data_IF_500998101450
#
_entry.id   IF_500998101450
#
_cell.length_a   1.000
_cell.length_b   1.000
_cell.length_c   1.000
_cell.angle_alpha   90.00
_cell.angle_beta   90.00
_cell.angle_gamma   90.00
#
_symmetry.space_group_name_H-M   'P 1'
#
loop_
_entity.id
_entity.type
_entity.pdbx_description
1 polymer ?
#
# COMPACT_ATOMS: atom_id res chain seq x y z
N UNK A 1 -38.57 -6.14 79.57
CA UNK A 1 -38.30 -6.25 81.55
C UNK A 1 -37.39 -7.01 81.72
N UNK A 2 -36.05 -6.28 82.75
CA UNK A 2 -35.76 -4.77 83.04
C UNK A 2 -34.49 -4.85 82.59
N UNK A 3 -33.41 -4.07 82.34
CA UNK A 3 -32.70 -3.07 82.69
C UNK A 3 -31.28 -2.87 83.14
N UNK A 4 -30.17 -1.76 82.48
CA UNK A 4 -29.22 -1.56 83.78
C UNK A 4 -27.99 -1.19 82.34
N UNK A 5 -27.59 -0.40 81.88
CA UNK A 5 -26.61 0.50 81.58
C UNK A 5 -26.04 0.90 83.17
N UNK A 6 -25.07 1.66 83.36
CA UNK A 6 -23.98 1.92 82.23
C UNK A 6 -22.36 2.04 82.84
N UNK A 7 -21.91 2.65 82.31
CA UNK A 7 -20.24 3.06 81.97
C UNK A 7 -20.10 3.77 81.39
N UNK A 8 -19.52 5.27 81.25
CA UNK A 8 -19.15 6.40 80.58
C UNK A 8 -17.84 6.00 80.17
N UNK A 9 -17.51 6.46 78.79
CA UNK A 9 -16.17 6.50 78.10
C UNK A 9 -16.49 7.81 77.49
N UNK A 10 -15.86 8.69 77.91
CA UNK A 10 -15.45 10.27 77.78
C UNK A 10 -14.88 9.90 75.79
N UNK A 11 -15.38 10.71 75.05
CA UNK A 11 -14.57 10.98 73.36
C UNK A 11 -14.99 12.40 73.99
N UNK A 12 -13.50 13.10 73.61
CA UNK A 12 -13.93 14.63 73.00
C UNK A 12 -14.26 14.58 71.91
N UNK A 13 -14.69 16.01 71.76
CA UNK A 13 -14.45 15.90 69.87
C UNK A 13 -13.47 16.73 69.59
N UNK A 14 -12.55 15.89 68.97
CA UNK A 14 -11.68 16.99 68.00
C UNK A 14 -12.07 18.52 67.20
N UNK A 15 -12.01 19.59 67.67
CA UNK A 15 -12.48 20.67 66.98
C UNK A 15 -11.46 21.14 65.86
N UNK A 16 -11.81 20.40 64.65
CA UNK A 16 -10.25 20.69 63.64
C UNK A 16 -11.41 21.44 62.70
N UNK A 17 -11.08 22.94 62.66
CA UNK A 17 -11.38 23.58 62.03
C UNK A 17 -10.32 23.52 60.38
N UNK A 18 -11.31 23.35 59.18
CA UNK A 18 -10.30 23.82 58.22
C UNK A 18 -9.75 24.97 57.78
N UNK A 19 -8.52 25.30 57.99
CA UNK A 19 -7.81 25.95 57.51
C UNK A 19 -8.27 26.72 56.38
N UNK A 20 -8.44 28.10 56.16
CA UNK A 20 -8.77 28.83 55.34
C UNK A 20 -7.86 29.17 54.77
N UNK A 21 -7.55 28.25 53.21
CA UNK A 21 -6.74 28.94 52.52
C UNK A 21 -6.81 30.11 52.31
N UNK A 22 -5.52 31.46 52.01
CA UNK A 22 -5.55 32.44 51.62
C UNK A 22 -6.32 32.53 49.97
N UNK A 23 -7.14 33.19 50.12
CA UNK A 23 -7.53 34.00 48.77
C UNK A 23 -6.85 34.50 47.90
N UNK A 24 -6.09 34.02 46.91
CA UNK A 24 -5.22 34.23 45.59
C UNK A 24 -5.77 35.68 45.27
N UNK A 25 -4.97 36.56 45.28
CA UNK A 25 -5.16 38.04 45.09
C UNK A 25 -5.45 38.30 43.41
N UNK A 26 -6.26 38.53 42.81
CA UNK A 26 -7.06 38.89 41.52
C UNK A 26 -6.10 40.28 41.15
N UNK A 27 -4.82 39.83 40.59
CA UNK A 27 -4.22 41.53 39.99
C UNK A 27 -4.71 41.59 38.67
N UNK A 28 -5.62 42.22 38.74
CA UNK A 28 -6.01 42.89 37.05
C UNK A 28 -5.43 44.41 37.12
N UNK A 29 -3.95 44.48 36.08
CA UNK A 29 -3.82 45.66 35.97
C UNK A 29 -1.84 46.03 36.34
N UNK A 30 -1.18 44.66 36.72
CA UNK A 30 0.25 45.01 37.16
C UNK A 30 1.15 44.26 35.42
N UNK A 31 1.90 45.60 34.81
CA UNK A 31 3.26 45.47 34.18
C UNK A 31 3.65 44.38 34.65
N UNK A 32 4.19 43.63 33.38
CA UNK A 32 4.62 42.62 33.34
C UNK A 32 6.69 42.69 33.81
N UNK A 33 6.97 41.52 34.33
CA UNK A 33 8.59 42.32 34.50
C UNK A 33 9.16 41.96 33.87
N UNK A 34 10.57 42.90 33.70
CA UNK A 34 11.56 42.54 32.17
C UNK A 34 12.06 41.03 32.00
N UNK A 35 12.23 40.60 30.93
CA UNK A 35 12.23 39.33 31.31
C UNK A 35 14.18 39.06 31.24
N UNK A 36 14.18 37.86 32.12
CA UNK A 36 15.34 37.57 32.43
C UNK A 36 15.58 36.64 31.51
N UNK A 37 17.04 36.05 30.52
CA UNK A 37 17.21 35.51 29.53
C UNK A 37 18.15 34.25 30.26
N UNK A 38 18.75 34.73 31.60
CA UNK A 38 19.54 33.53 32.38
C UNK A 38 18.17 32.45 33.34
N UNK A 39 17.25 32.56 32.99
CA UNK A 39 16.48 31.76 33.66
C UNK A 39 15.17 31.11 32.67
N UNK A 40 15.59 30.89 31.55
CA UNK A 40 15.63 29.75 30.53
C UNK A 40 15.33 28.30 30.75
N UNK A 41 14.53 28.18 31.72
CA UNK A 41 14.23 26.94 31.87
C UNK A 41 13.90 25.63 30.42
N UNK A 42 14.94 24.61 30.40
CA UNK A 42 15.15 24.16 29.06
C UNK A 42 13.09 23.83 28.96
N UNK A 43 13.08 24.09 27.80
CA UNK A 43 11.47 23.36 27.66
C UNK A 43 11.73 21.81 27.66
N UNK A 44 10.61 21.14 27.78
CA UNK A 44 10.48 19.71 27.54
C UNK A 44 10.20 19.51 25.95
N UNK A 45 10.97 18.73 25.38
CA UNK A 45 11.11 19.20 23.73
C UNK A 45 10.58 17.65 23.18
N UNK A 46 9.68 16.82 24.43
CA UNK A 46 9.78 15.37 23.72
C UNK A 46 8.21 14.83 24.51
N UNK A 47 7.38 14.97 23.90
CA UNK A 47 6.30 14.06 23.48
C UNK A 47 5.82 14.21 22.18
N UNK A 48 5.98 15.01 21.21
CA UNK A 48 5.37 14.87 19.87
C UNK A 48 6.22 14.24 18.69
N UNK A 49 7.24 13.90 19.14
CA UNK A 49 8.07 13.19 18.25
C UNK A 49 7.92 11.25 18.11
N UNK A 50 7.18 11.26 19.77
CA UNK A 50 7.01 9.49 19.61
C UNK A 50 5.59 9.25 19.16
N UNK A 51 4.53 10.10 19.43
CA UNK A 51 3.22 9.72 18.94
C UNK A 51 3.26 9.84 17.22
N UNK A 52 4.48 10.57 16.62
CA UNK A 52 4.81 10.27 15.29
C UNK A 52 5.08 8.94 14.69
N UNK A 53 6.21 8.58 15.63
CA UNK A 53 6.76 7.54 15.32
C UNK A 53 5.31 5.96 15.81
N UNK A 54 4.92 6.39 16.32
CA UNK A 54 3.96 5.01 16.99
C UNK A 54 2.72 5.08 15.82
N UNK A 55 2.66 6.55 15.34
CA UNK A 55 2.08 6.30 14.23
C UNK A 55 2.11 5.50 12.79
N UNK A 56 3.13 5.83 12.72
CA UNK A 56 4.03 5.12 11.55
C UNK A 56 4.79 3.66 11.78
N UNK A 57 4.64 3.83 12.93
CA UNK A 57 5.07 2.18 13.03
C UNK A 57 3.29 1.26 12.91
N UNK A 58 2.16 1.69 13.51
CA UNK A 58 1.02 0.92 13.49
C UNK A 58 0.86 0.90 11.97
N UNK A 59 1.26 2.42 10.95
CA UNK A 59 0.41 2.13 9.83
C UNK A 59 1.74 1.08 9.04
N UNK A 60 3.08 0.93 9.79
CA UNK A 60 3.58 -0.12 8.61
C UNK A 60 2.98 -1.79 9.45
N UNK A 61 2.88 -1.75 10.45
CA UNK A 61 2.19 -3.11 11.05
C UNK A 61 0.48 -3.24 10.10
N UNK A 62 -0.16 -2.57 10.02
CA UNK A 62 -1.73 -2.37 9.12
C UNK A 62 -0.90 -2.70 7.39
N UNK A 63 0.37 -2.37 7.18
CA UNK A 63 0.82 -2.50 5.61
C UNK A 63 1.11 -4.28 5.76
N UNK A 64 1.98 -4.32 6.55
CA UNK A 64 2.51 -6.01 6.63
C UNK A 64 1.16 -7.18 6.48
N UNK A 65 0.01 -6.37 7.43
CA UNK A 65 -1.30 -7.27 7.29
C UNK A 65 -2.24 -7.38 6.08
N UNK A 66 -2.44 -6.12 6.04
CA UNK A 66 -2.57 -5.66 4.39
C UNK A 66 -2.36 -6.88 2.91
N UNK A 67 -0.84 -7.04 3.01
CA UNK A 67 0.08 -7.98 2.51
C UNK A 67 -0.71 -9.18 2.62
N UNK A 68 -0.46 -9.58 3.83
CA UNK A 68 -0.19 -10.85 4.26
C UNK A 68 -2.41 -11.42 4.06
N UNK A 69 -3.11 -10.52 4.21
CA UNK A 69 -4.22 -10.90 3.63
C UNK A 69 -4.41 -11.46 2.15
N UNK A 70 -3.89 -10.22 1.58
CA UNK A 70 -3.43 -10.01 0.35
C UNK A 70 -3.22 -11.84 -0.64
N UNK A 71 -2.25 -12.19 0.17
CA UNK A 71 -1.60 -13.33 0.15
C UNK A 71 -3.06 -14.56 0.58
N UNK A 72 -3.07 -14.38 1.57
CA UNK A 72 -4.42 -15.56 2.00
C UNK A 72 -5.69 -15.61 0.99
N UNK A 73 -5.91 -14.55 0.42
CA UNK A 73 -7.26 -14.28 -0.61
C UNK A 73 -6.65 -15.10 -1.90
N UNK A 74 -5.21 -14.69 -2.30
CA UNK A 74 -3.94 -15.31 -3.47
C UNK A 74 -4.61 -16.82 -3.62
N UNK A 75 -4.24 -17.28 -2.44
CA UNK A 75 -3.86 -18.88 -2.10
C UNK A 75 -4.98 -19.44 -2.16
N UNK A 76 -5.87 -18.59 -1.52
CA UNK A 76 -8.00 -19.35 -1.83
C UNK A 76 -7.94 -19.48 -3.55
N UNK A 77 -7.59 -18.39 -3.62
CA UNK A 77 -8.48 -18.65 -5.58
C UNK A 77 -7.66 -19.75 -6.35
N UNK A 78 -6.75 -19.81 -5.96
CA UNK A 78 -5.62 -20.90 -6.17
C UNK A 78 -6.35 -22.30 -6.26
N UNK A 79 -6.68 -22.74 -5.02
CA UNK A 79 -7.22 -23.85 -4.37
C UNK A 79 -8.67 -24.05 -5.22
N UNK A 80 -9.70 -23.34 -5.35
CA UNK A 80 -10.66 -22.76 -5.97
C UNK A 80 -10.63 -23.18 -7.15
N UNK A 81 -9.01 -22.85 -8.24
CA UNK A 81 -9.18 -22.86 -9.39
C UNK A 81 -8.36 -24.56 -10.16
N UNK A 82 -8.08 -25.41 -9.15
CA UNK A 82 -7.14 -26.67 -9.19
C UNK A 82 -6.24 -26.43 -9.98
N UNK A 83 -5.32 -25.65 -9.78
CA UNK A 83 -3.83 -25.43 -10.21
C UNK A 83 -3.12 -26.39 -9.06
N UNK A 84 -2.47 -27.06 -9.94
CA UNK A 84 -1.84 -28.09 -9.40
C UNK A 84 -0.01 -27.34 -10.03
N UNK A 85 0.56 -26.17 -9.12
CA UNK A 85 1.54 -25.42 -9.58
C UNK A 85 2.58 -25.92 -8.14
N UNK A 86 3.65 -26.18 -8.16
CA UNK A 86 4.42 -26.36 -6.83
C UNK A 86 5.08 -25.97 -6.14
N UNK A 87 5.31 -24.21 -5.99
CA UNK A 87 6.00 -23.12 -5.91
C UNK A 87 5.19 -22.03 -5.44
N UNK A 88 4.75 -22.67 -4.13
CA UNK A 88 4.73 -21.68 -2.90
C UNK A 88 6.04 -20.71 -2.34
N UNK A 89 5.55 -19.27 -3.46
CA UNK A 89 6.84 -18.55 -2.71
C UNK A 89 6.10 -17.46 -1.50
N UNK A 90 6.21 -19.05 -0.01
CA UNK A 90 6.02 -18.13 1.04
C UNK A 90 6.46 -16.37 1.09
N UNK A 91 5.52 -15.53 2.01
CA UNK A 91 6.51 -14.40 2.48
C UNK A 91 7.78 -14.61 3.12
N UNK A 92 8.54 -13.84 3.14
CA UNK A 92 9.96 -13.80 3.88
C UNK A 92 9.75 -13.65 5.25
N UNK A 93 8.80 -12.59 5.33
CA UNK A 93 8.77 -12.50 7.10
C UNK A 93 7.52 -13.64 7.49
N UNK A 94 8.08 -14.14 8.80
CA UNK A 94 7.46 -14.95 9.18
C UNK A 94 6.04 -14.87 10.01
N UNK A 95 6.06 -13.36 10.54
CA UNK A 95 4.85 -12.83 11.20
C UNK A 95 3.73 -12.28 10.14
N UNK A 96 4.25 -12.42 8.82
CA UNK A 96 2.94 -12.29 7.89
C UNK A 96 2.45 -13.73 7.35
N UNK A 97 3.50 -14.58 7.22
CA UNK A 97 2.58 -16.00 7.67
C UNK A 97 2.21 -16.35 8.22
N UNK A 98 2.50 -16.27 9.64
CA UNK A 98 1.46 -16.45 10.94
C UNK A 98 0.16 -15.99 10.68
N UNK A 99 0.33 -14.95 10.39
CA UNK A 99 -0.99 -13.93 10.78
C UNK A 99 -2.03 -14.13 9.08
N UNK A 100 -1.15 -14.38 8.02
CA UNK A 100 -1.97 -15.34 6.74
C UNK A 100 -2.40 -16.65 7.11
N UNK A 101 -1.85 -17.40 7.85
CA UNK A 101 -2.23 -18.40 8.26
C UNK A 101 -3.49 -17.98 9.12
N UNK A 102 -3.65 -17.29 9.91
CA UNK A 102 -4.70 -17.28 11.09
C UNK A 102 -5.72 -16.57 10.19
N UNK A 103 -6.06 -15.68 9.41
CA UNK A 103 -6.64 -15.53 8.58
C UNK A 103 -7.28 -16.38 7.73
N UNK A 104 -6.92 -17.52 6.90
CA UNK A 104 -7.13 -18.64 6.13
C UNK A 104 -8.07 -19.31 6.94
N UNK A 105 -7.56 -19.89 8.24
CA UNK A 105 -8.05 -20.48 9.32
C UNK A 105 -9.68 -20.14 9.26
N UNK A 106 -9.24 -18.52 9.60
CA UNK A 106 -10.63 -17.33 10.15
C UNK A 106 -11.86 -17.44 9.10
N UNK A 107 -11.08 -17.97 7.92
CA UNK A 107 -12.07 -17.93 6.46
C UNK A 107 -12.62 -18.75 5.99
N UNK A 108 -12.17 -20.13 6.38
CA UNK A 108 -12.79 -21.40 6.52
C UNK A 108 -13.64 -21.85 7.21
N UNK A 109 -13.90 -21.55 8.52
CA UNK A 109 -14.67 -21.49 9.68
C UNK A 109 -15.41 -20.05 9.12
N UNK A 110 -15.64 -19.12 8.82
CA UNK A 110 -16.81 -18.29 8.54
C UNK A 110 -17.39 -18.94 7.00
N UNK A 111 -16.67 -19.65 6.27
CA UNK A 111 -17.59 -20.27 5.05
C UNK A 111 -18.15 -21.70 5.38
N UNK A 112 -17.53 -22.15 6.43
CA UNK A 112 -18.91 -23.64 7.05
C UNK A 112 -19.56 -23.30 7.38
N UNK A 113 -20.49 -22.39 8.21
CA UNK A 113 -21.92 -21.60 8.23
C UNK A 113 -22.30 -21.53 7.50
N UNK A 114 -22.33 -21.38 5.85
CA UNK A 114 -22.78 -21.91 4.45
C UNK A 114 -23.01 -22.08 3.66
N UNK A 115 -23.26 -23.63 3.95
CA UNK A 115 -22.89 -24.61 3.20
C UNK A 115 -23.29 -24.69 1.65
N UNK A 116 -24.39 -24.32 1.43
CA UNK A 116 -24.66 -24.12 -0.23
C UNK A 116 -23.91 -23.26 -0.53
N UNK A 117 -23.12 -21.78 -0.02
CA UNK A 117 -22.35 -20.30 -0.41
C UNK A 117 -21.19 -20.77 -0.66
N UNK A 118 -21.04 -20.69 -1.88
CA UNK A 118 -19.27 -20.80 -2.70
C UNK A 118 -18.29 -19.66 -1.52
N UNK A 119 -17.19 -20.31 -1.09
CA UNK A 119 -16.49 -19.38 -0.19
C UNK A 119 -15.82 -18.24 -1.08
N UNK A 120 -16.47 -16.76 -0.04
CA UNK A 120 -16.56 -15.88 -0.87
C UNK A 120 -15.32 -14.88 -0.57
N UNK A 121 -14.30 -14.88 -1.50
CA UNK A 121 -13.18 -14.88 -1.56
C UNK A 121 -12.50 -13.01 -1.44
N UNK A 122 -13.93 -12.59 -2.08
CA UNK A 122 -14.01 -10.90 -2.48
C UNK A 122 -14.15 -10.54 0.05
N UNK A 123 -14.22 -11.16 0.63
CA UNK A 123 -14.32 -10.83 2.38
C UNK A 123 -12.63 -10.90 2.71
N UNK A 124 -11.64 -11.82 1.97
CA UNK A 124 -10.08 -11.44 2.43
C UNK A 124 -9.83 -10.17 1.31
N UNK A 125 -10.49 -10.00 0.43
CA UNK A 125 -10.33 -8.53 -0.18
C UNK A 125 -10.30 -7.27 0.53
N UNK A 126 -11.35 -7.52 0.86
CA UNK A 126 -12.06 -6.52 1.80
C UNK A 126 -11.35 -5.85 3.37
N UNK A 127 -10.78 -7.59 3.62
CA UNK A 127 -9.52 -7.18 5.00
C UNK A 127 -8.70 -6.54 4.42
N UNK A 128 -7.68 -6.94 3.51
CA UNK A 128 -6.56 -6.06 2.94
C UNK A 128 -6.88 -5.01 2.28
N UNK A 129 -7.69 -4.45 1.76
CA UNK A 129 -7.75 -2.98 1.69
C UNK A 129 -8.41 -2.53 2.40
N UNK A 130 -9.23 -2.86 3.44
CA UNK A 130 -9.40 -2.32 4.91
C UNK A 130 -8.07 -1.91 5.45
N UNK A 131 -7.20 -2.93 5.63
CA UNK A 131 -5.86 -2.65 6.74
C UNK A 131 -4.97 -1.61 5.59
N UNK A 132 -5.01 -1.48 4.37
CA UNK A 132 -4.54 -0.88 3.37
C UNK A 132 -5.03 0.82 3.82
N UNK A 133 -6.40 0.77 3.91
CA UNK A 133 -6.92 2.18 4.28
C UNK A 133 -6.73 2.81 5.55
N UNK A 134 -6.25 1.36 6.84
CA UNK A 134 -6.15 2.19 7.74
C UNK A 134 -4.55 2.88 7.79
N UNK A 135 -3.58 1.77 7.24
CA UNK A 135 -2.28 2.39 6.62
C UNK A 135 -2.69 4.22 6.29
N UNK A 136 -2.88 4.15 5.10
CA UNK A 136 -2.88 5.51 4.67
C UNK A 136 -3.69 6.64 5.39
N UNK A 137 -4.97 6.27 6.01
CA UNK A 137 -5.48 7.08 7.20
C UNK A 137 -4.72 7.24 7.99
N UNK A 138 -3.60 6.35 8.84
CA UNK A 138 -2.42 6.53 10.05
C UNK A 138 -1.92 7.79 9.40
N UNK A 139 -1.13 7.73 8.32
CA UNK A 139 0.15 8.38 7.44
C UNK A 139 -0.82 10.17 7.45
N UNK A 140 -1.87 10.06 6.92
CA UNK A 140 -2.76 10.95 6.85
C UNK A 140 -2.96 12.29 7.68
N UNK A 141 -3.48 11.41 8.86
CA UNK A 141 -3.86 11.89 10.57
C UNK A 141 -2.31 12.20 10.99
N UNK A 142 -1.22 11.61 10.79
CA UNK A 142 0.17 11.64 11.36
C UNK A 142 0.91 13.01 10.50
N UNK A 143 0.68 13.39 9.73
CA UNK A 143 0.93 14.48 8.71
C UNK A 143 -0.09 15.55 9.50
N UNK A 144 -0.93 15.45 9.85
CA UNK A 144 -2.11 16.62 9.86
C UNK A 144 -2.31 16.98 11.04
N UNK A 145 -2.02 16.38 12.33
CA UNK A 145 -2.03 16.45 13.54
C UNK A 145 -1.42 17.57 14.66
N UNK A 146 -0.31 18.06 13.55
CA UNK A 146 0.46 19.24 14.04
C UNK A 146 -0.65 20.65 13.76
N UNK A 147 -1.28 20.64 12.54
CA UNK A 147 -1.86 21.64 12.23
C UNK A 147 -2.89 21.87 12.36
N UNK A 148 -3.18 23.28 13.07
CA UNK A 148 -4.47 23.82 13.74
C UNK A 148 -5.69 23.46 12.69
N UNK A 149 -6.95 22.60 13.15
CA UNK A 149 -7.66 22.05 12.45
C UNK A 149 -7.52 21.06 11.36
N UNK A 150 -6.65 20.39 11.31
CA UNK A 150 -5.95 19.33 10.38
C UNK A 150 -6.85 18.17 10.67
N UNK A 151 -6.90 17.86 12.32
CA UNK A 151 -7.12 16.75 12.53
C UNK A 151 -8.56 16.60 12.69
N UNK A 152 -9.97 17.34 12.37
CA UNK A 152 -11.15 17.82 12.24
C UNK A 152 -11.54 17.88 10.79
N UNK A 153 -10.78 17.58 9.93
CA UNK A 153 -11.02 16.99 8.44
C UNK A 153 -10.66 15.73 8.47
N UNK A 154 -9.28 15.27 9.02
CA UNK A 154 -8.76 13.96 8.63
C UNK A 154 -8.99 12.76 9.30
N UNK A 155 -9.48 13.07 10.56
CA UNK A 155 -9.63 12.13 11.89
C UNK A 155 -11.03 11.59 11.51
N UNK A 156 -12.38 11.67 10.75
CA UNK A 156 -13.39 11.24 10.24
C UNK A 156 -13.05 10.04 9.50
N UNK A 157 -11.93 10.29 8.95
CA UNK A 157 -11.08 9.27 7.55
C UNK A 157 -10.80 8.37 8.22
N UNK A 158 -10.24 8.32 9.28
CA UNK A 158 -9.49 7.16 10.09
C UNK A 158 -10.50 6.38 11.05
N UNK A 159 -11.28 7.37 11.63
CA UNK A 159 -12.71 6.80 12.16
C UNK A 159 -13.14 5.58 11.45
N UNK A 160 -13.51 5.82 9.64
CA UNK A 160 -14.38 5.55 8.83
C UNK A 160 -13.42 3.71 8.28
N UNK A 161 -12.43 3.76 8.54
CA UNK A 161 -10.96 3.06 7.99
C UNK A 161 -11.14 1.76 9.18
N UNK A 162 -10.86 2.38 10.17
CA UNK A 162 -10.97 1.26 11.69
C UNK A 162 -12.52 0.73 11.53
N UNK A 163 -13.10 1.38 11.41
CA UNK A 163 -14.74 0.82 11.56
C UNK A 163 -14.82 -0.50 10.36
N UNK A 164 -14.56 0.16 8.99
CA UNK A 164 -14.48 -0.83 7.91
C UNK A 164 -13.76 -1.94 8.56
N UNK A 165 -12.30 -1.43 9.05
CA UNK A 165 -11.63 -3.10 9.03
C UNK A 165 -11.70 -4.09 10.31
N UNK A 166 -12.75 -3.67 11.41
CA UNK A 166 -13.28 -4.01 12.32
C UNK A 166 -14.59 -4.87 12.06
N UNK A 167 -15.04 -4.62 10.86
CA UNK A 167 -16.71 -4.88 10.70
C UNK A 167 -15.62 -5.98 9.32
N UNK A 168 -14.60 -5.91 8.52
CA UNK A 168 -14.07 -7.16 7.68
C UNK A 168 -13.50 -8.31 8.52
N UNK A 169 -12.97 -7.91 9.49
CA UNK A 169 -12.36 -9.09 10.21
C UNK A 169 -13.72 -9.31 11.33
N UNK A 170 -14.69 -8.89 11.82
CA UNK A 170 -16.02 -9.60 12.47
C UNK A 170 -16.82 -10.25 11.15
N UNK A 171 -16.75 -9.97 10.17
CA UNK A 171 -17.12 -10.84 8.97
C UNK A 171 -16.49 -11.98 8.75
N UNK A 172 -15.34 -12.50 8.84
CA UNK A 172 -14.45 -13.21 9.24
C UNK A 172 -14.29 -14.15 10.33
N UNK A 173 -15.05 -13.91 11.28
CA UNK A 173 -15.40 -14.22 12.52
C UNK A 173 -13.53 -14.02 12.72
N UNK A 174 -12.95 -13.51 12.47
CA UNK A 174 -11.43 -13.59 12.87
C UNK A 174 -11.19 -12.77 14.23
N UNK A 175 -10.22 -13.50 15.24
CA UNK A 175 -10.18 -12.82 16.65
C UNK A 175 -9.90 -11.22 16.74
N UNK A 176 -10.14 -10.49 17.50
CA UNK A 176 -9.87 -9.17 17.45
C UNK A 176 -8.64 -9.08 16.93
N UNK A 177 -8.13 -7.89 16.24
CA UNK A 177 -6.58 -7.60 15.81
C UNK A 177 -6.20 -6.46 17.23
N UNK A 178 -5.37 -6.65 17.19
CA UNK A 178 -4.67 -5.82 18.32
C UNK A 178 -4.33 -4.52 18.05
N UNK A 179 -3.95 -4.55 16.30
CA UNK A 179 -3.48 -3.29 15.82
C UNK A 179 -5.18 -1.94 15.54
N UNK A 180 -5.89 -2.97 15.24
CA UNK A 180 -7.39 -2.40 14.88
C UNK A 180 -7.66 -1.78 16.50
N UNK A 181 -7.73 -2.42 17.40
CA UNK A 181 -7.90 -2.09 18.45
C UNK A 181 -7.07 -0.48 19.12
N UNK A 182 -5.85 -0.44 18.74
CA UNK A 182 -5.00 0.08 19.16
C UNK A 182 -5.49 1.68 18.08
N UNK A 183 -5.77 1.09 16.61
CA UNK A 183 -5.87 2.51 15.92
C UNK A 183 -7.56 3.09 16.62
N UNK A 184 -8.50 2.40 16.84
CA UNK A 184 -9.66 2.53 17.52
C UNK A 184 -9.55 3.75 18.50
N UNK A 185 -8.45 3.23 19.84
CA UNK A 185 -8.43 3.78 21.09
C UNK A 185 -8.18 5.17 20.79
N UNK A 186 -6.57 5.30 19.50
CA UNK A 186 -6.22 6.42 18.85
C UNK A 186 -7.13 7.57 18.72
N UNK A 187 -8.30 7.14 17.86
CA UNK A 187 -8.92 8.04 17.36
C UNK A 187 -9.61 8.47 18.12
N UNK A 188 -10.22 7.17 18.84
CA UNK A 188 -11.12 7.91 20.39
C UNK A 188 -10.22 8.71 21.21
N UNK A 189 -9.37 8.61 21.62
CA UNK A 189 -8.31 9.80 22.51
C UNK A 189 -7.98 11.08 21.45
N UNK A 190 -7.78 11.01 20.67
CA UNK A 190 -7.71 12.17 19.67
C UNK A 190 -9.14 12.87 19.84
N UNK A 191 -9.89 12.16 19.38
CA UNK A 191 -11.07 13.04 19.45
C UNK A 191 -11.68 13.42 21.07
N UNK A 192 -11.42 13.16 21.75
CA UNK A 192 -11.41 13.51 23.04
C UNK A 192 -10.47 15.07 23.20
N UNK A 193 -9.06 14.49 22.98
CA UNK A 193 -8.31 15.63 22.89
C UNK A 193 -8.39 16.67 22.64
N UNK A 194 -8.96 16.87 21.32
CA UNK A 194 -9.32 17.67 20.53
C UNK A 194 -10.93 18.74 20.31
N UNK A 195 -11.59 17.68 21.37
CA UNK A 195 -12.74 18.14 21.51
C UNK A 195 -13.51 17.67 19.84
N UNK A 196 -13.35 17.05 19.17
CA UNK A 196 -14.19 16.69 18.27
C UNK A 196 -15.36 15.73 18.45
N UNK A 197 -16.52 15.57 17.96
CA UNK A 197 -17.80 14.90 17.78
C UNK A 197 -17.68 13.86 16.66
N UNK A 198 -17.17 13.22 16.72
CA UNK A 198 -17.06 11.70 15.80
C UNK A 198 -18.81 11.55 15.40
N UNK A 199 -20.05 11.87 14.42
CA UNK A 199 -20.98 11.33 14.17
C UNK A 199 -21.13 9.77 13.90
N UNK A 200 -20.23 9.44 13.75
CA UNK A 200 -20.24 8.24 12.75
C UNK A 200 -19.01 6.93 12.65
N UNK A 201 -18.93 5.94 12.43
CA UNK A 201 -17.97 4.71 13.02
C UNK A 201 -17.40 4.32 14.12
N UNK A 202 -17.84 5.27 14.82
CA UNK A 202 -17.33 4.76 16.53
C UNK A 202 -18.18 3.98 17.41
N UNK A 203 -19.46 3.56 16.76
CA UNK A 203 -20.36 3.20 17.52
C UNK A 203 -20.23 1.04 16.94
N UNK A 204 -20.76 0.34 17.87
CA UNK A 204 -20.93 -0.81 17.32
C UNK A 204 -22.23 -1.12 16.41
N UNK A 205 -23.10 -0.24 16.10
CA UNK A 205 -24.04 -0.42 15.43
C UNK A 205 -24.12 0.62 14.32
N UNK A 206 -23.18 1.56 13.59
CA UNK A 206 -22.87 2.08 12.98
C UNK A 206 -21.41 1.61 12.37
N UNK A 207 -21.22 0.76 11.77
CA UNK A 207 -19.80 0.14 11.25
C UNK A 207 -19.89 0.85 9.88
N UNK A 208 -19.06 1.12 9.31
CA UNK A 208 -18.38 1.17 7.91
C UNK A 208 -18.47 -0.04 7.09
N UNK A 209 -18.83 -0.22 5.61
CA UNK A 209 -18.94 -0.84 4.82
C UNK A 209 -17.50 -1.56 4.01
N UNK A 210 -17.00 -2.64 4.63
CA UNK A 210 -15.51 -3.16 3.85
C UNK A 210 -15.60 -3.23 2.77
N UNK A 211 -16.66 -2.95 1.75
CA UNK A 211 -16.59 -3.33 0.33
C UNK A 211 -16.32 -2.08 0.12
N UNK A 212 -16.71 -0.35 0.71
CA UNK A 212 -16.35 0.53 -0.05
C UNK A 212 -15.05 1.09 0.33
N UNK A 213 -13.94 0.02 0.82
CA UNK A 213 -12.33 0.72 0.89
C UNK A 213 -11.91 1.34 -0.28
N UNK A 214 -11.77 0.96 -1.46
CA UNK A 214 -11.26 1.66 -2.37
C UNK A 214 -11.89 3.09 -2.31
N UNK A 215 -13.39 3.13 -2.38
CA UNK A 215 -13.43 5.25 -2.44
C UNK A 215 -13.00 5.67 -1.07
N UNK A 216 -12.84 4.88 0.32
CA UNK A 216 -12.55 4.97 1.42
C UNK A 216 -11.01 5.64 0.86
N UNK A 217 -10.42 4.68 0.50
CA UNK A 217 -8.84 5.17 -0.39
C UNK A 217 -8.58 6.66 -0.98
N UNK A 218 -9.76 6.37 -2.18
CA UNK A 218 -9.68 7.63 -2.46
C UNK A 218 -9.88 9.13 -2.52
N UNK A 219 -10.90 8.74 -1.48
CA UNK A 219 -10.92 10.03 -0.33
C UNK A 219 -9.71 10.65 0.83
N UNK A 220 -9.00 9.51 1.29
CA UNK A 220 -7.58 9.40 1.84
C UNK A 220 -6.76 10.67 1.28
N UNK A 221 -6.50 9.75 -0.28
CA UNK A 221 -5.54 10.37 -0.92
C UNK A 221 -6.34 11.42 -1.51
N UNK A 222 -7.29 11.84 -2.08
CA UNK A 222 -7.54 13.02 -2.63
C UNK A 222 -7.47 14.41 -1.63
N UNK A 223 -7.84 14.07 -0.10
CA UNK A 223 -7.19 14.75 1.19
C UNK A 223 -5.87 15.11 1.30
N UNK A 224 -5.30 13.88 1.51
CA UNK A 224 -3.47 13.84 1.47
C UNK A 224 -2.95 14.54 0.17
N UNK A 225 -3.20 14.96 -1.38
CA UNK A 225 -3.05 15.74 -2.46
C UNK A 225 -3.47 17.11 -2.07
N UNK A 226 -4.38 17.20 -1.66
CA UNK A 226 -5.20 19.01 -1.11
C UNK A 226 -4.13 19.23 -0.37
N UNK A 227 -3.24 19.04 0.05
CA UNK A 227 -2.41 19.75 0.67
C UNK A 227 -1.07 20.97 0.83
N UNK A 228 -1.11 22.03 0.82
CA UNK A 228 0.22 22.78 0.38
C UNK A 228 0.96 22.27 1.63
N UNK A 229 2.06 21.94 0.19
CA UNK A 229 3.26 21.33 0.90
C UNK A 229 4.16 22.20 1.32
N UNK A 230 5.43 22.37 2.33
CA UNK A 230 6.29 23.20 2.33
C UNK A 230 6.36 24.36 0.77
N UNK A 231 6.64 25.63 0.94
CA UNK A 231 6.87 26.05 -0.05
C UNK A 231 8.29 25.90 -0.85
N UNK A 232 9.10 25.05 -0.10
CA UNK A 232 10.33 24.58 -0.87
C UNK A 232 10.22 23.10 -1.94
N UNK A 233 8.87 22.04 -1.09
CA UNK A 233 8.32 21.09 -1.83
C UNK A 233 7.26 21.62 -2.84
N UNK A 234 7.05 22.60 -3.13
CA UNK A 234 5.63 23.05 -4.03
C UNK A 234 7.07 23.59 -4.90
N UNK A 235 7.79 24.21 -4.53
CA UNK A 235 9.17 24.69 -5.98
C UNK A 235 10.10 23.39 -6.24
N UNK A 236 10.04 22.39 -5.34
CA UNK A 236 11.13 21.05 -6.25
C UNK A 236 9.69 20.34 -7.15
N UNK A 237 8.67 20.44 -6.39
CA UNK A 237 7.48 19.79 -7.65
C UNK A 237 7.43 20.33 -8.60
N UNK A 238 7.33 21.71 -8.48
CA UNK A 238 7.10 22.90 -10.32
C UNK A 238 8.62 22.16 -11.14
N UNK A 239 9.65 22.43 -10.25
CA UNK A 239 11.08 22.02 -10.97
C UNK A 239 10.99 20.38 -11.71
N UNK A 240 10.56 19.40 -10.56
CA UNK A 240 10.27 17.99 -11.07
C UNK A 240 9.23 18.38 -12.47
N UNK A 241 8.18 18.85 -12.60
CA UNK A 241 7.64 19.13 -13.41
C UNK A 241 8.04 19.52 -14.69
N UNK A 242 9.11 20.53 -14.48
CA UNK A 242 9.20 21.61 -15.41
C UNK A 242 10.34 20.31 -15.79
N UNK A 243 11.01 19.72 -15.76
CA UNK A 243 11.86 18.70 -16.00
C UNK A 243 11.28 17.23 -16.29
N UNK A 244 9.79 17.18 -16.00
CA UNK A 244 9.12 16.19 -16.29
C UNK A 244 8.24 16.77 -17.99
N UNK A 245 8.07 17.96 -18.55
CA UNK A 245 7.71 18.19 -19.32
C UNK A 245 8.06 17.43 -20.68
N UNK A 246 7.01 17.26 -21.61
CA UNK A 246 7.56 16.49 -22.87
C UNK A 246 8.68 17.44 -23.17
N UNK A 247 9.60 17.09 -24.21
CA UNK A 247 10.79 17.35 -24.80
C UNK A 247 10.60 17.10 -26.20
N UNK A 248 10.65 17.62 -27.44
CA UNK A 248 11.20 17.10 -28.64
C UNK A 248 12.66 16.31 -28.88
N UNK A 249 12.42 15.27 -29.37
CA UNK A 249 13.94 14.47 -29.07
C UNK A 249 14.61 13.66 -28.24
N UNK A 250 13.12 13.53 -27.56
CA UNK A 250 13.70 12.66 -25.85
C UNK A 250 14.53 13.14 -24.90
N UNK A 251 14.64 12.80 -23.99
CA UNK A 251 15.08 13.44 -22.62
C UNK A 251 16.52 12.40 -22.79
N UNK A 252 17.24 13.67 -22.02
CA UNK A 252 18.94 13.56 -21.31
C UNK A 252 19.02 12.68 -20.82
N UNK A 253 20.32 11.85 -20.61
CA UNK A 253 20.67 11.25 -19.29
C UNK A 253 21.11 12.36 -17.96
N UNK A 254 21.43 13.41 -18.36
CA UNK A 254 21.47 14.41 -17.66
C UNK A 254 20.18 14.52 -16.78
N UNK A 255 18.94 14.93 -18.04
CA UNK A 255 17.78 15.49 -17.56
C UNK A 255 16.99 14.14 -16.81
N UNK A 256 17.59 12.52 -17.01
CA UNK A 256 16.70 11.79 -15.80
C UNK A 256 17.86 11.86 -14.35
N UNK A 257 19.61 12.03 -14.43
CA UNK A 257 19.71 12.35 -13.10
C UNK A 257 19.21 13.51 -12.40
N UNK A 258 18.60 14.58 -12.63
CA UNK A 258 18.20 15.86 -12.51
C UNK A 258 16.27 15.26 -11.50
N UNK A 259 15.92 14.20 -12.38
CA UNK A 259 14.55 14.17 -11.89
C UNK A 259 14.99 13.06 -10.92
N UNK A 260 15.99 11.78 -11.00
CA UNK A 260 16.15 11.12 -9.68
C UNK A 260 16.89 11.87 -8.64
N UNK A 261 17.32 13.11 -8.47
CA UNK A 261 17.68 13.72 -7.74
C UNK A 261 16.86 14.19 -7.00
N UNK A 262 15.88 14.85 -7.84
CA UNK A 262 14.87 16.04 -7.21
C UNK A 262 14.07 14.90 -6.21
N UNK A 263 13.45 14.31 -7.02
CA UNK A 263 12.99 12.46 -6.29
C UNK A 263 13.23 12.61 -5.22
N UNK A 264 15.15 11.71 -5.39
CA UNK A 264 15.23 12.09 -3.86
C UNK A 264 15.13 12.85 -2.52
N UNK A 265 15.42 14.57 -3.62
CA UNK A 265 15.28 15.41 -2.24
C UNK A 265 13.57 15.67 -1.83
N UNK A 266 13.13 14.92 -2.14
CA UNK A 266 11.30 15.22 -2.12
C UNK A 266 11.12 13.87 -0.83
N UNK A 267 11.67 12.43 -1.42
CA UNK A 267 11.43 12.27 -0.55
C UNK A 267 12.20 12.36 0.94
N UNK A 268 13.54 12.83 1.15
CA UNK A 268 14.53 13.34 2.18
C UNK A 268 13.55 14.57 2.76
N UNK A 269 12.96 15.46 2.29
CA UNK A 269 12.27 16.42 2.58
C UNK A 269 10.77 15.77 3.55
N UNK A 270 10.73 14.30 3.16
CA UNK A 270 9.49 13.95 4.07
C UNK A 270 8.05 13.60 3.38
N UNK A 271 8.45 14.18 1.59
CA UNK A 271 7.30 13.62 0.43
C UNK A 271 7.64 11.97 0.89
N UNK A 272 5.61 11.35 0.86
CA UNK A 272 6.11 9.90 1.19
C UNK A 272 6.34 9.62 -0.51
N UNK A 273 6.78 8.20 -0.64
CA UNK A 273 6.89 7.24 -2.07
C UNK A 273 5.66 7.13 -2.45
N UNK A 274 4.53 7.40 -2.39
CA UNK A 274 3.06 6.71 -2.37
C UNK A 274 2.48 7.92 -2.81
N UNK A 275 3.39 9.72 -2.45
CA UNK A 275 2.28 10.78 -3.19
C UNK A 275 1.52 10.80 -4.73
N UNK A 276 0.41 11.05 -4.36
CA UNK A 276 -0.12 11.51 -5.69
C UNK A 276 1.00 12.49 -6.84
N UNK A 277 0.67 13.18 -6.19
CA UNK A 277 1.95 14.32 -6.93
C UNK A 277 3.41 13.56 -7.65
N UNK A 278 4.03 12.56 -7.12
CA UNK A 278 4.56 12.08 -7.65
C UNK A 278 4.30 10.92 -8.84
N UNK A 279 3.12 10.41 -8.62
CA UNK A 279 2.21 9.65 -9.45
C UNK A 279 2.05 10.37 -10.90
N UNK A 280 1.50 11.84 -10.81
CA UNK A 280 1.22 12.67 -11.53
C UNK A 280 2.41 13.18 -12.59
N UNK A 281 3.08 13.21 -12.67
CA UNK A 281 4.03 13.68 -12.92
C UNK A 281 4.78 12.68 -13.25
N UNK A 282 5.29 11.22 -12.83
CA UNK A 282 5.88 10.48 -13.08
C UNK A 282 5.37 9.00 -14.64
N UNK A 283 3.61 9.52 -13.60
CA UNK A 283 3.21 7.77 -14.50
C UNK A 283 3.17 8.66 -16.35
N UNK A 284 3.84 9.72 -16.85
CA UNK A 284 3.39 9.88 -18.12
C UNK A 284 4.80 9.07 -18.91
N UNK A 285 5.97 10.04 -17.90
CA UNK A 285 7.05 9.26 -18.26
C UNK A 285 7.71 7.76 -18.04
N UNK A 286 7.03 7.04 -17.55
CA UNK A 286 7.33 5.79 -17.49
C UNK A 286 7.97 5.14 -18.85
N UNK A 287 6.95 5.42 -19.89
CA UNK A 287 7.70 4.60 -21.08
C UNK A 287 9.20 5.18 -21.51
N UNK A 288 9.48 5.96 -21.19
CA UNK A 288 10.73 6.84 -21.39
C UNK A 288 11.94 6.47 -20.20
N UNK A 289 11.81 5.79 -19.42
CA UNK A 289 12.76 5.51 -18.42
C UNK A 289 14.08 5.19 -19.36
N UNK A 290 15.24 5.66 -18.42
CA UNK A 290 16.66 4.99 -19.60
C UNK A 290 16.89 3.69 -18.80
N UNK A 291 17.37 3.15 -20.22
CA UNK A 291 17.67 1.63 -20.28
C UNK A 291 19.19 1.59 -19.42
N UNK A 292 19.32 0.65 -18.65
CA UNK A 292 21.27 0.94 -18.27
C UNK A 292 21.36 1.45 -17.22
N UNK A 293 20.77 2.25 -16.51
CA UNK A 293 21.30 3.03 -15.45
C UNK A 293 20.63 2.80 -14.04
N UNK A 294 22.09 3.07 -12.98
CA UNK A 294 21.12 2.39 -11.79
C UNK A 294 20.58 2.92 -10.87
N UNK A 295 18.85 3.19 -10.98
CA UNK A 295 17.70 3.61 -10.35
C UNK A 295 18.13 3.59 -8.70
N UNK A 296 17.84 5.58 -8.13
CA UNK A 296 17.95 5.45 -6.73
C UNK A 296 17.53 4.38 -5.90
N UNK A 297 17.44 4.36 -4.69
CA UNK A 297 16.73 3.75 -3.96
C UNK A 297 15.08 4.37 -3.55
N UNK A 298 15.56 5.47 -3.72
CA UNK A 298 13.97 6.31 -3.25
C UNK A 298 13.07 6.29 -4.91
N UNK A 299 13.84 6.53 -5.89
CA UNK A 299 12.76 6.71 -7.02
C UNK A 299 12.36 4.99 -7.54
N UNK A 300 12.87 4.04 -7.22
CA UNK A 300 12.66 2.83 -7.04
C UNK A 300 11.61 2.49 -5.76
N UNK A 301 11.39 3.06 -4.94
CA UNK A 301 10.50 3.22 -3.82
C UNK A 301 9.08 3.79 -4.60
N UNK A 302 9.32 5.06 -5.26
CA UNK A 302 8.36 5.84 -5.95
C UNK A 302 7.58 4.71 -6.86
N UNK A 303 8.38 4.52 -8.06
CA UNK A 303 7.62 3.23 -9.56
C UNK A 303 7.03 1.99 -8.84
N UNK A 304 7.18 1.76 -7.50
CA UNK A 304 6.46 0.53 -6.62
C UNK A 304 5.50 1.06 -6.30
N UNK A 305 5.34 2.00 -5.90
CA UNK A 305 4.31 2.87 -5.68
C UNK A 305 3.42 3.08 -6.69
N UNK A 306 4.11 3.57 -7.84
CA UNK A 306 2.95 3.52 -9.09
C UNK A 306 2.17 2.12 -9.51
N UNK A 307 3.33 1.07 -9.49
CA UNK A 307 2.97 0.02 -9.88
C UNK A 307 1.93 -0.58 -9.02
N UNK A 308 1.96 -0.29 -7.68
CA UNK A 308 0.72 -0.96 -6.84
C UNK A 308 -0.37 -0.03 -7.05
N UNK A 309 -0.30 1.40 -7.57
CA UNK A 309 -1.94 2.14 -7.65
C UNK A 309 -2.05 1.22 -9.00
N UNK A 310 -1.03 1.25 -9.97
CA UNK A 310 -1.57 0.76 -11.30
C UNK A 310 -2.58 -0.15 -11.52
N UNK A 311 -2.03 -1.64 -10.54
CA UNK A 311 -2.91 -2.82 -10.74
C UNK A 311 -4.02 -2.32 -9.68
N UNK A 312 -4.40 -1.55 -8.31
CA UNK A 312 -5.69 -1.40 -7.98
C UNK A 312 -6.64 -0.71 -9.19
N UNK A 313 -5.71 0.05 -9.61
CA UNK A 313 -6.92 0.39 -10.67
C UNK A 313 -7.45 0.02 -11.95
N UNK A 314 -6.47 -0.66 -12.53
CA UNK A 314 -6.57 -1.92 -13.26
C UNK A 314 -7.59 -2.72 -12.84
N UNK A 315 -7.56 -3.19 -11.69
CA UNK A 315 -8.79 -4.18 -10.64
C UNK A 315 -10.11 -3.39 -10.81
N UNK A 316 -10.20 -2.40 -10.91
CA UNK A 316 -11.44 -1.67 -10.85
C UNK A 316 -11.82 -0.78 -12.04
N UNK A 317 -10.99 -0.85 -13.15
CA UNK A 317 -11.17 -0.27 -14.17
C UNK A 317 -11.61 -1.64 -15.47
N UNK A 318 -11.73 -2.67 -15.11
CA UNK A 318 -11.61 -3.63 -15.74
C UNK A 318 -13.50 -3.65 -16.59
N UNK A 319 -13.82 -3.00 -17.22
CA UNK A 319 -14.89 -3.63 -18.17
C UNK A 319 -14.51 -4.81 -18.42
N UNK A 320 -15.33 -5.78 -18.36
CA UNK A 320 -15.46 -7.20 -19.12
C UNK A 320 -15.60 -7.21 -20.29
N UNK A 321 -14.74 -6.59 -20.97
CA UNK A 321 -14.24 -6.60 -22.27
C UNK A 321 -14.69 -8.11 -22.90
N UNK A 322 -15.69 -9.08 -23.11
CA UNK A 322 -15.79 -9.83 -23.76
C UNK A 322 -15.88 -8.76 -25.21
N UNK A 323 -15.07 -8.73 -26.38
CA UNK A 323 -15.54 -9.43 -27.46
C UNK A 323 -14.25 -9.33 -28.54
N UNK A 324 -14.28 -10.47 -29.11
CA UNK A 324 -12.87 -10.84 -30.41
C UNK A 324 -12.00 -10.38 -30.04
N UNK A 325 -10.64 -11.43 -29.87
CA UNK A 325 -9.38 -11.21 -30.26
C UNK A 325 -9.12 -9.72 -31.49
N UNK A 326 -8.50 -8.75 -31.32
CA UNK A 326 -8.24 -7.85 -32.20
C UNK A 326 -6.93 -8.86 -33.10
N UNK A 327 -6.97 -8.20 -34.18
CA UNK A 327 -5.92 -9.10 -35.61
C UNK A 327 -5.04 -8.96 -34.77
N UNK A 328 -4.40 -8.29 -33.91
CA UNK A 328 -2.86 -8.21 -33.52
C UNK A 328 -3.22 -9.92 -32.55
N UNK A 329 -3.76 -9.85 -31.68
CA UNK A 329 -4.07 -10.58 -30.84
C UNK A 329 -3.94 -11.97 -31.39
N UNK A 330 -5.12 -12.01 -32.51
CA UNK A 330 -5.17 -13.52 -33.70
C UNK A 330 -3.95 -13.61 -34.33
N UNK A 331 -3.18 -12.54 -35.04
CA UNK A 331 -1.87 -13.28 -35.82
C UNK A 331 -0.77 -13.63 -34.75
N UNK A 332 -0.65 -13.15 -33.31
CA UNK A 332 0.44 -13.08 -32.25
C UNK A 332 -0.10 -14.51 -31.92
N UNK A 333 -1.49 -15.10 -31.39
CA UNK A 333 -1.50 -16.59 -31.11
C UNK A 333 -1.74 -17.46 -32.36
N UNK A 334 -1.91 -16.87 -33.32
CA UNK A 334 -1.20 -17.70 -34.87
C UNK A 334 0.18 -18.29 -34.73
N UNK A 335 0.90 -17.49 -34.13
CA UNK A 335 2.42 -17.96 -34.56
C UNK A 335 2.90 -18.25 -32.61
N UNK A 336 2.09 -18.21 -31.72
CA UNK A 336 2.83 -18.94 -30.21
C UNK A 336 2.01 -19.67 -30.04
N UNK A 337 0.63 -19.90 -30.41
CA UNK A 337 -0.31 -20.71 -29.65
C UNK A 337 0.19 -22.68 -29.67
N UNK A 338 -0.07 -23.05 -28.24
CA UNK A 338 0.35 -24.31 -28.05
C UNK A 338 1.95 -24.14 -27.44
N UNK A 339 2.42 -23.00 -27.06
CA UNK A 339 3.36 -23.12 -27.10
C UNK A 339 3.82 -22.13 -25.58
N UNK A 340 4.56 -22.70 -24.44
CA UNK A 340 5.47 -21.39 -23.21
C UNK A 340 5.45 -20.09 -23.36
N UNK A 341 5.51 -19.72 -22.35
CA UNK A 341 5.77 -17.91 -22.73
C UNK A 341 6.68 -17.86 -21.07
N UNK A 342 8.06 -16.94 -21.35
CA UNK A 342 8.18 -16.78 -19.88
C UNK A 342 8.02 -15.50 -19.67
N UNK A 343 7.52 -14.86 -18.74
CA UNK A 343 7.66 -13.33 -18.40
C UNK A 343 8.50 -13.26 -17.26
N UNK A 344 9.36 -12.30 -17.36
CA UNK A 344 10.30 -11.72 -16.34
C UNK A 344 9.90 -10.20 -16.05
N UNK A 345 9.94 -10.31 -14.77
CA UNK A 345 9.46 -9.09 -14.15
C UNK A 345 7.70 -8.14 -13.84
N UNK A 346 8.03 -6.92 -13.01
CA UNK A 346 6.62 -6.84 -12.64
C UNK A 346 6.00 -7.83 -11.69
N UNK A 347 4.88 -7.20 -10.98
CA UNK A 347 4.19 -7.84 -10.55
C UNK A 347 3.28 -8.79 -10.78
N UNK A 348 3.28 -9.99 -10.92
CA UNK A 348 2.14 -11.57 -11.06
C UNK A 348 1.28 -11.14 -10.96
N UNK A 349 0.40 -11.49 -12.03
CA UNK A 349 -1.09 -11.03 -11.57
C UNK A 349 -2.08 -11.51 -12.36
N UNK A 350 -2.46 -13.10 -11.14
CA UNK A 350 -3.26 -14.25 -11.80
C UNK A 350 -4.18 -14.05 -13.30
N UNK A 351 -5.19 -12.84 -12.93
CA UNK A 351 -6.42 -12.44 -14.26
C UNK A 351 -5.36 -12.13 -15.26
N UNK A 352 -4.60 -11.44 -15.12
CA UNK A 352 -3.80 -11.09 -16.35
C UNK A 352 -3.01 -12.24 -16.81
N UNK A 353 -2.56 -13.30 -16.49
CA UNK A 353 -1.46 -14.24 -16.78
C UNK A 353 -2.57 -15.11 -17.17
N UNK A 354 -3.64 -15.31 -16.54
CA UNK A 354 -5.20 -16.25 -17.57
C UNK A 354 -5.28 -15.31 -18.86
N UNK A 355 -5.23 -14.41 -18.53
CA UNK A 355 -6.16 -13.82 -20.11
C UNK A 355 -5.06 -13.59 -20.85
N UNK A 356 -4.01 -13.61 -20.88
CA UNK A 356 -2.66 -13.58 -21.78
C UNK A 356 -2.65 -14.95 -21.96
N UNK A 357 -2.66 -15.77 -21.43
CA UNK A 357 -2.89 -17.07 -21.60
C UNK A 357 -4.05 -18.00 -22.83
N UNK A 358 -5.14 -17.35 -22.05
CA UNK A 358 -6.12 -17.61 -23.12
C UNK A 358 -6.12 -16.93 -24.74
N UNK A 359 -6.17 -16.05 -24.39
CA UNK A 359 -5.91 -15.28 -25.66
C UNK A 359 -4.57 -14.99 -26.49
N UNK A 360 -3.76 -15.86 -26.23
CA UNK A 360 -2.70 -15.91 -26.95
C UNK A 360 -2.51 -17.54 -27.56
N UNK A 361 -3.71 -18.37 -27.00
CA UNK A 361 -3.35 -20.04 -26.68
C UNK A 361 -2.39 -20.35 -26.23
N UNK A 362 -1.73 -19.99 -25.14
CA UNK A 362 -0.62 -20.68 -24.72
C UNK A 362 -0.78 -22.01 -23.98
N UNK A 363 0.07 -22.87 -24.32
CA UNK A 363 0.22 -23.62 -23.35
C UNK A 363 0.13 -23.58 -21.65
N UNK A 364 1.20 -22.74 -21.46
CA UNK A 364 1.87 -22.29 -20.22
C UNK A 364 2.67 -20.59 -20.18
N UNK A 365 2.55 -19.76 -19.43
CA UNK A 365 2.56 -18.81 -19.20
C UNK A 365 3.44 -18.68 -17.88
N UNK A 366 4.67 -18.81 -17.76
CA UNK A 366 5.66 -18.77 -16.55
C UNK A 366 5.58 -17.48 -16.31
N UNK A 367 5.18 -16.52 -14.90
CA UNK A 367 5.31 -15.38 -14.79
C UNK A 367 6.45 -15.06 -13.51
N UNK A 368 8.01 -14.79 -14.28
CA UNK A 368 8.80 -15.30 -12.53
C UNK A 368 8.57 -13.47 -12.45
N UNK A 369 8.29 -13.07 -10.96
CA UNK A 369 8.02 -12.37 -10.34
C UNK A 369 9.54 -11.78 -9.77
N UNK A 370 10.35 -10.42 -10.52
CA UNK A 370 11.44 -9.92 -10.21
C UNK A 370 11.91 -9.31 -8.72
N UNK A 371 12.36 -9.57 -7.39
CA UNK A 371 12.66 -9.08 -6.08
C UNK A 371 14.05 -8.29 -6.90
N UNK A 372 14.17 -7.37 -5.85
CA UNK A 372 15.67 -6.81 -5.42
C UNK A 372 16.01 -7.53 -5.00
N UNK A 373 17.72 -7.24 -5.78
CA UNK A 373 19.18 -8.12 -5.56
C UNK A 373 19.04 -9.71 -6.02
N UNK A 374 17.49 -10.00 -6.67
CA UNK A 374 17.51 -11.37 -7.26
C UNK A 374 18.37 -11.49 -8.43
N UNK A 375 19.29 -13.06 -8.24
CA UNK A 375 20.34 -13.15 -9.58
C UNK A 375 19.73 -13.96 -10.85
N UNK A 376 20.15 -13.36 -11.84
CA UNK A 376 19.16 -13.90 -12.87
C UNK A 376 19.33 -14.87 -13.48
N UNK A 377 20.70 -15.74 -12.90
CA UNK A 377 21.29 -16.83 -12.55
C UNK A 377 19.41 -18.12 -12.58
N UNK A 378 18.21 -17.67 -11.69
CA UNK A 378 17.33 -18.27 -11.12
C UNK A 378 16.12 -18.30 -12.52
N UNK A 379 16.21 -17.31 -13.83
CA UNK A 379 15.44 -17.60 -14.67
C UNK A 379 16.17 -18.44 -15.61
N UNK A 380 17.41 -18.90 -15.74
CA UNK A 380 18.13 -19.85 -16.79
C UNK A 380 17.36 -21.20 -16.66
N UNK A 381 17.00 -22.04 -16.27
CA UNK A 381 16.35 -22.90 -16.08
C UNK A 381 14.56 -22.82 -16.78
N UNK A 382 14.02 -21.81 -16.37
CA UNK A 382 12.86 -21.74 -17.09
C UNK A 382 12.73 -21.26 -18.59
N UNK A 383 13.62 -20.46 -18.85
CA UNK A 383 14.02 -19.96 -20.08
C UNK A 383 14.61 -21.36 -21.45
N UNK A 384 15.18 -22.06 -20.78
CA UNK A 384 16.12 -23.51 -21.39
C UNK A 384 14.69 -24.55 -22.10
N UNK A 385 13.72 -23.84 -21.14
CA UNK A 385 12.78 -25.67 -21.28
C UNK A 385 12.42 -25.27 -23.05
N UNK A 386 12.22 -26.31 -23.64
CA UNK A 386 12.08 -26.70 -24.67
C UNK A 386 10.75 -26.04 -25.40
N UNK A 387 9.91 -26.26 -24.73
CA UNK A 387 8.38 -25.77 -24.98
C UNK A 387 8.33 -24.00 -24.93
N UNK A 388 9.08 -23.52 -24.53
CA UNK A 388 9.38 -21.92 -24.17
C UNK A 388 9.44 -21.44 -25.83
N UNK A 389 8.32 -20.50 -26.16
CA UNK A 389 8.66 -19.71 -27.72
C UNK A 389 9.40 -18.85 -27.27
N UNK A 390 9.21 -17.82 -26.25
CA UNK A 390 10.22 -16.66 -26.47
C UNK A 390 9.89 -15.89 -25.22
N UNK A 391 10.86 -15.62 -24.48
CA UNK A 391 10.94 -14.64 -23.29
C UNK A 391 10.23 -13.07 -23.19
N UNK A 392 9.37 -12.66 -22.66
CA UNK A 392 8.72 -11.10 -22.15
C UNK A 392 9.46 -10.66 -21.27
N UNK A 393 10.61 -9.60 -21.41
CA UNK A 393 10.94 -8.92 -20.19
C UNK A 393 9.92 -7.59 -19.83
N UNK A 394 9.45 -7.13 -18.42
CA UNK A 394 8.80 -6.25 -18.30
C UNK A 394 10.09 -5.07 -18.20
N UNK A 395 10.66 -4.21 -19.29
CA UNK A 395 11.78 -3.21 -18.83
C UNK A 395 11.29 -2.43 -18.00
N UNK A 396 10.34 -2.06 -17.54
CA UNK A 396 10.01 -0.31 -16.50
C UNK A 396 10.49 -0.73 -14.83
N UNK A 397 10.83 -2.24 -14.75
CA UNK A 397 10.91 -3.08 -13.45
C UNK A 397 11.99 -3.83 -13.22
N UNK A 398 12.83 -3.68 -14.29
CA UNK A 398 14.40 -4.49 -14.89
C UNK A 398 15.53 -3.69 -13.48
N UNK A 399 15.82 -3.67 -13.10
CA UNK A 399 17.40 -3.57 -12.12
C UNK A 399 18.36 -4.39 -13.16
N UNK A 400 19.50 -3.78 -13.70
CA UNK A 400 20.86 -3.63 -14.05
C UNK A 400 21.11 -4.96 -14.79
N UNK A 401 21.12 -5.56 -13.49
CA UNK A 401 21.11 -7.51 -13.45
C UNK A 401 20.62 -8.00 -14.64
N UNK A 402 18.95 -7.88 -15.44
CA UNK A 402 18.14 -8.27 -16.57
C UNK A 402 19.05 -8.01 -18.01
N UNK A 403 19.99 -7.16 -18.04
CA UNK A 403 20.41 -6.81 -19.02
C UNK A 403 21.29 -8.51 -19.39
N UNK A 404 21.32 -9.55 -18.77
CA UNK A 404 21.91 -10.52 -18.85
C UNK A 404 21.04 -11.16 -19.20
N UNK A 405 19.37 -11.15 -18.68
CA UNK A 405 18.56 -12.11 -19.73
C UNK A 405 19.07 -12.77 -20.99
N UNK A 406 19.58 -11.15 -21.98
CA UNK A 406 19.55 -11.63 -22.92
C UNK A 406 20.97 -12.68 -23.64
N UNK A 407 21.66 -12.83 -22.54
CA UNK A 407 22.79 -13.87 -22.59
C UNK A 407 21.91 -15.55 -22.57
N UNK A 408 20.98 -15.50 -21.57
CA UNK A 408 20.69 -16.72 -21.77
C UNK A 408 19.51 -17.04 -22.75
N UNK A 409 18.81 -15.81 -23.44
CA UNK A 409 17.51 -16.06 -24.66
C UNK A 409 18.85 -16.37 -26.00
N UNK A 410 19.74 -15.74 -26.06
CA UNK A 410 20.87 -15.84 -26.71
C UNK A 410 21.03 -17.41 -27.35
N UNK A 411 21.77 -17.52 -25.55
CA UNK A 411 22.29 -19.36 -25.22
C UNK A 411 21.03 -20.40 -26.13
N UNK A 412 19.92 -19.95 -25.60
CA UNK A 412 19.22 -21.02 -25.86
C UNK A 412 18.11 -21.04 -27.19
N UNK A 413 18.59 -19.91 -27.51
CA UNK A 413 17.86 -19.76 -29.04
C UNK A 413 16.49 -19.37 -29.15
N UNK A 414 16.18 -18.58 -27.69
CA UNK A 414 14.60 -18.07 -27.24
C UNK A 414 14.87 -16.50 -27.84
N UNK A 415 13.82 -15.86 -28.64
CA UNK A 415 13.46 -14.24 -28.73
C UNK A 415 13.41 -13.93 -27.67
N UNK A 416 13.65 -12.63 -27.28
CA UNK A 416 13.35 -12.09 -26.13
C UNK A 416 12.65 -11.12 -26.62
N UNK A 417 11.41 -10.52 -26.14
CA UNK A 417 10.46 -9.78 -26.40
C UNK A 417 10.70 -8.45 -25.13
N UNK A 418 10.86 -6.97 -25.69
CA UNK A 418 11.32 -6.49 -24.48
C UNK A 418 9.21 -5.72 -24.64
N UNK A 419 8.72 -5.47 -22.88
CA UNK A 419 7.48 -4.95 -22.83
C UNK A 419 8.10 -3.54 -22.12
N UNK A 420 8.27 -2.72 -23.00
CA UNK A 420 8.29 -1.09 -22.51
C UNK A 420 6.99 -0.58 -21.75
N UNK A 421 6.23 -1.00 -22.06
CA UNK A 421 4.51 -0.52 -20.87
C UNK A 421 4.06 -1.87 -20.15
N UNK A 422 2.27 -1.55 -20.02
CA UNK A 422 1.50 -2.54 -19.01
C UNK A 422 1.48 -3.97 -19.94
N UNK A 423 0.60 -4.83 -19.25
CA UNK A 423 0.59 -5.99 -19.14
C UNK A 423 -0.94 -6.21 -20.26
N UNK A 424 -1.32 -5.65 -20.81
CA UNK A 424 -2.32 -5.76 -22.02
C UNK A 424 -2.28 -6.41 -22.87
N UNK A 425 -3.24 -7.18 -23.12
CA UNK A 425 -3.15 -8.62 -23.87
C UNK A 425 -2.74 -8.39 -25.33
N UNK A 426 -3.71 -6.83 -26.22
CA UNK A 426 -3.29 -6.19 -26.91
C UNK A 426 -1.71 -6.06 -26.91
N UNK A 427 -1.60 -5.17 -26.01
CA UNK A 427 0.18 -4.58 -26.43
C UNK A 427 1.08 -5.68 -26.20
N UNK A 428 0.63 -6.81 -25.15
CA UNK A 428 1.62 -7.84 -25.27
C UNK A 428 1.78 -8.26 -26.63
N UNK A 429 0.94 -8.56 -27.40
CA UNK A 429 0.70 -9.01 -28.99
C UNK A 429 1.39 -8.00 -29.94
N UNK A 430 1.28 -6.88 -29.39
CA UNK A 430 1.82 -5.69 -30.62
C UNK A 430 3.39 -6.01 -30.61
N UNK A 431 3.80 -5.92 -29.25
CA UNK A 431 5.34 -6.14 -28.93
C UNK A 431 5.84 -7.40 -29.24
N UNK A 432 4.85 -8.70 -29.41
CA UNK A 432 5.40 -10.04 -29.91
C UNK A 432 5.53 -9.81 -31.33
N UNK A 433 4.87 -9.13 -31.91
CA UNK A 433 4.74 -9.23 -33.61
C UNK A 433 5.79 -8.08 -34.05
N UNK A 434 5.91 -6.95 -33.44
CA UNK A 434 6.84 -6.33 -34.07
C UNK A 434 8.57 -6.47 -33.45
N UNK A 435 8.70 -7.02 -32.89
CA UNK A 435 9.80 -7.82 -32.51
C UNK A 435 10.04 -9.01 -32.77
N UNK A 436 9.30 -9.67 -32.97
CA UNK A 436 10.17 -11.51 -33.16
C UNK A 436 9.45 -11.72 -34.25
N UNK A 437 8.25 -11.00 -34.90
CA UNK A 437 7.57 -11.98 -36.21
C UNK A 437 8.11 -12.68 -37.10
N UNK A 438 9.17 -12.20 -38.02
CA UNK A 438 10.44 -13.05 -38.52
C UNK A 438 11.11 -13.90 -37.71
N UNK A 439 11.30 -14.19 -36.87
CA UNK A 439 12.03 -15.17 -36.23
C UNK A 439 10.85 -16.45 -35.58
N UNK A 440 9.44 -16.11 -35.66
CA UNK A 440 8.60 -17.07 -35.36
C UNK A 440 8.11 -17.54 -36.64
N UNK A 441 8.30 -17.46 -37.77
CA UNK A 441 7.73 -17.57 -38.88
C UNK A 441 8.42 -19.06 -39.52
N UNK A 442 9.57 -18.75 -39.34
CA UNK A 442 10.37 -19.58 -39.99
C UNK A 442 10.70 -20.86 -39.01
N UNK A 443 10.10 -21.59 -37.80
CA UNK A 443 10.10 -22.59 -37.22
C UNK A 443 8.86 -23.40 -36.69
#
# INVERSE_FOLDING_TARGET
>A
MPNETPAHGEHEPSDTKPEREPLRELTLGRSKPPFDPSKVRPEPELPARDEDRELESLATRCRAKADAARWAAERQRRIHERSESPDEVAPSDPAMVEWAEKLTDAFYWASTDDPEGTPDIARLDAVAGSFEAVAEGLLLVRDTHRRRGGLERDLPLLAETQSALRRALHRLKAQEDPDQSEVYEWVRDAAIRQHLFLKRFMRADDMADPAGWPGLLARIEAQAGSRPGSQRQAMLFDRLRSLAAPIEGGRSHESWQAIFSLVAELIAEGTPPSSREFREVLLPLLDDLPEGEEMPPGFRLVLREIDRYLAIRQTLTAPVVTDEPTAWVREAARLISGRSLVLIGGLRRPETQRSLKRALGLKELVWLETKEHQSVTTFEPAIARPDVALVLLAIRWSSHAFGDVKLYCDRHVKPLVRLPGGYSTNQVAAQILSQCSGHLGER
#
